data_IF_642510783840
#
_entry.id   IF_642510783840
#
_cell.length_a   1.000
_cell.length_b   1.000
_cell.length_c   1.000
_cell.angle_alpha   90.00
_cell.angle_beta   90.00
_cell.angle_gamma   90.00
#
_symmetry.space_group_name_H-M   'P 1'
#
loop_
_entity.id
_entity.type
_entity.pdbx_description
1 polymer ?
#
# COMPACT_ATOMS: atom_id res chain seq x y z
N UNK A 1 -20.90 -17.04 17.34
CA UNK A 1 -21.44 -15.76 17.72
C UNK A 1 -20.13 -14.94 17.52
N UNK A 2 -19.85 -14.14 16.78
CA UNK A 2 -18.56 -13.38 17.08
C UNK A 2 -19.06 -11.91 17.46
N UNK A 3 -18.37 -11.56 18.23
CA UNK A 3 -18.66 -10.19 19.08
C UNK A 3 -17.94 -9.29 18.17
N UNK A 4 -18.30 -8.08 18.16
CA UNK A 4 -17.54 -6.94 17.63
C UNK A 4 -16.38 -6.07 17.93
N UNK A 5 -16.50 -6.35 19.15
CA UNK A 5 -15.39 -5.50 20.18
C UNK A 5 -14.32 -5.86 20.40
N UNK A 6 -13.51 -7.13 19.27
CA UNK A 6 -12.42 -7.19 19.62
C UNK A 6 -10.96 -6.42 18.97
N UNK A 7 -11.74 -5.65 18.14
CA UNK A 7 -10.40 -4.71 17.25
C UNK A 7 -10.43 -3.05 17.77
N UNK A 8 -11.20 -2.65 18.63
CA UNK A 8 -11.20 -1.20 18.71
C UNK A 8 -10.15 -1.10 19.89
N UNK A 9 -9.40 -2.29 20.39
CA UNK A 9 -8.70 -1.42 21.43
C UNK A 9 -7.23 -2.34 20.96
N UNK A 10 -6.64 -2.26 20.01
CA UNK A 10 -5.17 -2.32 19.14
C UNK A 10 -4.66 -1.64 19.47
N UNK A 11 -4.92 -0.41 19.30
CA UNK A 11 -3.95 0.61 19.51
C UNK A 11 -3.96 1.53 20.63
N UNK A 12 -4.40 0.76 21.70
CA UNK A 12 -4.16 1.70 23.42
C UNK A 12 -3.23 0.83 23.64
N UNK A 13 -3.05 -0.90 23.61
CA UNK A 13 -1.85 -1.61 24.11
C UNK A 13 -0.55 -1.16 23.16
N UNK A 14 -0.44 -0.93 22.26
CA UNK A 14 0.25 -0.79 21.35
C UNK A 14 1.21 0.34 22.02
N UNK A 15 0.84 1.45 22.64
CA UNK A 15 1.35 2.09 23.86
C UNK A 15 2.48 1.57 24.31
N UNK A 16 2.13 0.65 24.95
CA UNK A 16 3.60 0.08 25.99
C UNK A 16 4.44 -0.11 25.09
N UNK A 17 4.40 -0.77 24.14
CA UNK A 17 5.60 -1.45 23.27
C UNK A 17 6.17 -0.10 22.45
N UNK A 18 5.56 1.37 22.21
CA UNK A 18 6.27 2.38 21.82
C UNK A 18 6.78 2.62 23.07
N UNK A 19 6.77 2.67 24.18
CA UNK A 19 7.09 3.53 25.40
C UNK A 19 8.69 3.02 25.48
N UNK A 20 9.03 2.28 24.48
CA UNK A 20 10.74 1.83 24.53
C UNK A 20 11.71 2.54 23.54
N UNK A 21 10.67 3.58 22.80
CA UNK A 21 11.33 4.86 21.66
C UNK A 21 11.63 5.81 22.30
N UNK A 22 12.53 5.84 23.54
CA UNK A 22 13.31 7.21 23.97
C UNK A 22 14.94 7.45 23.70
N UNK A 23 14.90 7.89 22.65
CA UNK A 23 16.58 7.94 22.61
C UNK A 23 17.04 8.71 23.27
N UNK A 24 17.19 8.62 24.66
CA UNK A 24 18.52 9.09 25.06
C UNK A 24 19.06 8.27 26.39
N UNK A 25 19.95 8.01 25.93
CA UNK A 25 21.36 7.40 27.06
C UNK A 25 21.06 6.65 28.82
N UNK A 26 21.36 6.10 29.37
CA UNK A 26 22.53 5.20 30.38
C UNK A 26 21.36 4.60 31.34
N UNK A 27 21.31 2.90 31.47
CA UNK A 27 21.63 2.61 32.79
C UNK A 27 21.08 1.13 32.56
N UNK A 28 22.12 0.36 33.06
CA UNK A 28 21.54 -1.32 33.23
C UNK A 28 20.07 -1.32 34.24
N UNK A 29 19.17 -2.56 33.95
CA UNK A 29 19.28 -3.68 34.44
C UNK A 29 17.68 -4.49 34.30
N UNK A 30 17.58 -5.60 33.56
CA UNK A 30 16.67 -6.22 33.34
C UNK A 30 15.80 -7.31 34.61
N UNK A 31 14.45 -7.13 34.78
CA UNK A 31 14.26 -8.42 35.05
C UNK A 31 13.03 -8.99 34.10
N UNK A 32 13.00 -10.56 34.48
CA UNK A 32 13.20 -11.20 32.87
C UNK A 32 11.59 -11.78 33.03
N UNK A 33 11.65 -12.03 30.86
CA UNK A 33 11.54 -13.68 30.41
C UNK A 33 9.51 -14.11 30.29
N UNK A 34 9.68 -13.97 28.85
CA UNK A 34 7.84 -14.82 28.59
C UNK A 34 8.05 -15.75 27.68
N UNK A 35 9.93 -16.23 27.37
CA UNK A 35 10.01 -16.82 26.16
C UNK A 35 10.33 -18.46 26.78
N UNK A 36 10.32 -18.91 27.32
CA UNK A 36 11.25 -20.07 28.11
C UNK A 36 10.57 -21.18 27.12
N UNK A 37 10.75 -21.71 26.03
CA UNK A 37 10.64 -22.55 25.17
C UNK A 37 11.99 -22.70 24.38
N UNK A 38 12.29 -24.06 24.70
CA UNK A 38 14.01 -24.17 24.29
C UNK A 38 14.40 -24.32 22.81
N UNK A 39 14.50 -23.41 22.28
CA UNK A 39 15.57 -22.26 21.46
C UNK A 39 16.41 -21.71 21.65
N UNK A 40 17.78 -21.44 20.85
CA UNK A 40 18.76 -20.15 21.27
C UNK A 40 17.57 -19.27 21.02
N UNK A 41 18.09 -18.21 22.16
CA UNK A 41 17.50 -17.23 22.24
C UNK A 41 18.39 -15.99 21.06
N UNK A 42 17.79 -15.92 19.89
CA UNK A 42 18.45 -15.47 18.49
C UNK A 42 18.09 -13.76 19.47
N UNK A 43 19.03 -13.25 19.45
CA UNK A 43 18.64 -11.96 19.94
C UNK A 43 18.89 -11.32 18.48
N UNK A 44 17.66 -10.88 18.24
CA UNK A 44 17.59 -9.71 17.25
C UNK A 44 17.64 -8.41 17.56
N UNK A 45 18.66 -8.26 17.20
CA UNK A 45 19.00 -6.38 17.16
C UNK A 45 18.32 -6.13 15.94
N UNK A 46 17.02 -5.48 15.70
CA UNK A 46 16.66 -4.58 15.03
C UNK A 46 17.20 -3.76 14.68
N UNK A 47 18.28 -3.03 15.34
CA UNK A 47 18.85 -1.57 15.15
C UNK A 47 20.45 -1.76 14.15
N UNK A 48 20.23 -3.28 13.73
CA UNK A 48 21.36 -3.42 12.82
C UNK A 48 20.69 -3.69 11.70
N UNK A 49 19.23 -3.33 11.43
CA UNK A 49 18.56 -2.94 10.36
C UNK A 49 18.66 -1.27 9.68
N UNK A 50 19.51 -1.62 9.10
CA UNK A 50 20.19 -0.07 8.24
C UNK A 50 19.41 -0.60 7.17
N UNK A 51 18.70 0.42 6.88
CA UNK A 51 17.66 0.30 5.16
C UNK A 51 18.74 0.34 4.45
N UNK A 52 19.34 -0.12 3.30
CA UNK A 52 20.20 0.50 2.58
C UNK A 52 19.98 1.84 1.60
N UNK A 53 20.63 2.90 2.45
CA UNK A 53 20.53 3.94 2.02
C UNK A 53 21.13 4.09 0.33
N UNK A 54 20.25 3.32 -0.77
CA UNK A 54 20.29 3.34 -2.25
C UNK A 54 19.75 4.52 -2.41
N UNK A 55 20.60 4.98 -3.48
CA UNK A 55 20.32 6.43 -4.05
C UNK A 55 18.53 6.12 -4.42
N UNK A 56 18.14 6.74 -4.52
CA UNK A 56 16.18 6.34 -4.49
C UNK A 56 16.28 6.97 -5.84
N UNK A 57 16.81 6.22 -7.63
CA UNK A 57 16.24 7.08 -8.55
C UNK A 57 14.40 6.62 -8.49
N UNK A 58 14.16 7.67 -8.85
CA UNK A 58 12.18 7.47 -9.12
C UNK A 58 12.25 7.00 -10.26
N UNK A 59 11.30 5.82 -9.71
CA UNK A 59 10.93 4.75 -10.67
C UNK A 59 10.73 5.29 -11.86
N UNK A 60 10.94 4.45 -13.15
CA UNK A 60 10.11 5.21 -14.36
C UNK A 60 8.47 4.75 -14.46
N UNK A 61 8.10 5.19 -15.60
CA UNK A 61 6.73 5.11 -16.03
C UNK A 61 6.76 3.96 -15.94
N UNK A 62 7.42 2.64 -17.08
CA UNK A 62 7.76 1.64 -17.26
C UNK A 62 7.88 0.60 -16.23
N UNK A 63 8.79 1.25 -15.04
CA UNK A 63 8.44 0.63 -13.97
C UNK A 63 7.21 0.37 -13.40
N UNK A 64 6.88 1.61 -13.26
CA UNK A 64 5.42 2.02 -12.44
C UNK A 64 4.40 1.24 -13.00
N UNK A 65 4.55 0.80 -14.38
CA UNK A 65 3.38 0.20 -15.05
C UNK A 65 3.19 -1.48 -14.71
N UNK A 66 4.47 -1.98 -14.93
CA UNK A 66 4.95 -2.70 -14.97
C UNK A 66 4.74 -3.75 -13.01
N UNK A 67 4.75 -3.11 -12.46
CA UNK A 67 4.36 -3.02 -11.41
C UNK A 67 2.92 -2.97 -10.98
N UNK A 68 1.93 -2.26 -11.36
CA UNK A 68 0.81 -2.17 -11.81
C UNK A 68 0.24 -3.49 -12.21
N UNK A 69 0.69 -3.81 -13.07
CA UNK A 69 0.22 -5.07 -13.87
C UNK A 69 0.61 -6.41 -13.49
N UNK A 70 1.26 -6.48 -12.38
CA UNK A 70 2.08 -7.31 -11.48
C UNK A 70 1.49 -7.07 -9.74
N UNK A 71 0.28 -7.21 -9.46
CA UNK A 71 -0.31 -6.90 -7.97
C UNK A 71 0.09 -8.46 -7.47
N UNK A 72 1.09 -7.80 -5.95
CA UNK A 72 1.08 -9.29 -5.32
C UNK A 72 -0.29 -9.87 -4.55
N UNK A 73 -0.30 -10.86 -3.53
CA UNK A 73 -1.76 -10.88 -3.28
C UNK A 73 -2.26 -10.45 -2.36
N UNK A 74 -1.58 -9.29 -1.11
CA UNK A 74 -1.89 -8.88 -0.34
C UNK A 74 -2.71 -7.52 -1.13
N UNK A 75 -2.34 -7.11 -2.94
CA UNK A 75 -2.61 -6.09 -2.72
C UNK A 75 -4.28 -5.99 -2.97
N UNK A 76 -4.95 -7.33 -2.79
CA UNK A 76 -6.30 -7.17 -3.15
C UNK A 76 -6.97 -7.77 -1.95
N UNK A 77 -7.59 -6.62 -1.54
CA UNK A 77 -8.43 -5.98 -0.67
C UNK A 77 -9.87 -6.84 -0.81
N UNK A 78 -10.66 -7.95 0.12
CA UNK A 78 -11.67 -8.15 -0.36
C UNK A 78 -11.91 -8.50 -2.00
N UNK A 79 -10.81 -9.24 -2.45
CA UNK A 79 -11.06 -9.74 -4.20
C UNK A 79 -10.67 -8.40 -4.46
N UNK A 80 -10.87 -7.04 -4.49
CA UNK A 80 -10.84 -6.11 -5.63
C UNK A 80 -9.51 -4.94 -5.50
N UNK A 81 -8.54 -4.79 -6.34
CA UNK A 81 -7.42 -4.01 -6.26
C UNK A 81 -7.54 -2.95 -5.17
N UNK A 82 -6.49 -3.03 -4.33
CA UNK A 82 -6.52 -1.79 -3.59
C UNK A 82 -6.54 -0.86 -3.45
N UNK A 83 -6.75 0.43 -3.70
CA UNK A 83 -6.43 1.99 -4.14
C UNK A 83 -5.23 2.10 -3.54
N UNK A 84 -5.17 2.07 -1.77
CA UNK A 84 -4.29 2.16 -0.80
C UNK A 84 -2.64 1.72 -1.50
N UNK A 85 -2.69 0.02 -2.10
CA UNK A 85 -1.86 -0.24 -2.22
C UNK A 85 -1.14 -0.01 -3.80
N UNK A 86 -1.97 0.95 -4.72
CA UNK A 86 -1.88 1.88 -5.57
C UNK A 86 -0.76 3.21 -5.57
N UNK A 87 -1.75 3.67 -4.26
CA UNK A 87 -0.75 4.85 -4.01
C UNK A 87 0.56 4.47 -3.50
N UNK A 88 0.95 3.38 -2.99
CA UNK A 88 2.05 3.15 -1.87
C UNK A 88 3.19 2.15 -3.30
N UNK A 89 2.32 2.28 -4.13
CA UNK A 89 3.29 1.45 -5.77
C UNK A 89 3.83 2.56 -6.24
N UNK A 90 2.79 3.45 -6.52
CA UNK A 90 3.01 4.43 -7.32
C UNK A 90 3.84 6.06 -6.72
N UNK A 91 3.44 6.16 -5.68
CA UNK A 91 3.87 7.26 -4.68
C UNK A 91 2.96 8.22 -4.52
N UNK A 92 2.57 8.60 -3.57
CA UNK A 92 1.51 9.38 -3.14
C UNK A 92 1.59 10.73 -3.85
N UNK A 93 2.89 11.45 -4.10
CA UNK A 93 2.92 12.74 -5.00
C UNK A 93 2.39 13.13 -6.41
N UNK A 94 1.88 11.43 -6.94
CA UNK A 94 1.34 11.32 -8.32
C UNK A 94 -0.42 11.24 -8.36
N UNK A 95 -0.65 11.34 -7.11
CA UNK A 95 -2.23 11.43 -7.11
C UNK A 95 -2.85 12.49 -6.18
N UNK A 96 -3.91 13.24 -6.66
CA UNK A 96 -4.53 14.30 -5.90
C UNK A 96 -5.91 13.77 -5.48
N UNK A 97 -6.17 14.36 -4.56
CA UNK A 97 -7.62 14.16 -3.56
C UNK A 97 -8.57 15.14 -4.32
N UNK A 98 -9.94 14.27 -4.96
CA UNK A 98 -10.43 14.69 -5.23
C UNK A 98 -11.99 14.83 -4.42
N UNK A 99 -12.35 16.22 -4.29
CA UNK A 99 -13.55 16.62 -3.49
C UNK A 99 -15.01 16.16 -3.54
N UNK A 100 -14.97 16.01 -4.86
CA UNK A 100 -16.31 15.63 -5.21
C UNK A 100 -17.29 14.55 -5.02
N UNK A 101 -16.05 13.46 -5.24
CA UNK A 101 -16.31 11.76 -4.84
C UNK A 101 -15.81 11.56 -3.63
N UNK A 102 -14.86 11.98 -2.79
CA UNK A 102 -13.99 11.88 -1.99
C UNK A 102 -12.85 11.04 -2.28
N UNK A 103 -12.77 10.87 -3.57
CA UNK A 103 -11.32 9.85 -3.98
C UNK A 103 -10.10 10.11 -4.72
N UNK A 104 -9.06 9.06 -4.16
CA UNK A 104 -7.94 9.70 -5.05
C UNK A 104 -7.68 9.63 -6.66
N UNK A 105 -7.22 10.27 -7.36
CA UNK A 105 -7.00 10.45 -8.43
C UNK A 105 -6.00 10.57 -8.99
N UNK A 106 -5.38 9.68 -10.05
CA UNK A 106 -4.29 10.10 -10.90
C UNK A 106 -4.33 11.78 -11.23
N UNK A 107 -3.00 12.64 -10.37
CA UNK A 107 -2.92 13.91 -11.08
C UNK A 107 -2.74 14.23 -12.59
N UNK A 108 -3.13 15.49 -12.76
CA UNK A 108 -3.10 15.68 -14.32
C UNK A 108 -1.84 15.45 -15.03
N UNK A 109 -0.81 15.96 -14.28
CA UNK A 109 0.79 15.96 -14.68
C UNK A 109 1.39 14.75 -14.60
N UNK A 110 0.81 13.84 -13.75
CA UNK A 110 1.25 12.39 -13.81
C UNK A 110 1.59 11.75 -15.16
N UNK A 111 3.01 11.12 -15.46
CA UNK A 111 3.14 10.30 -16.09
C UNK A 111 2.32 9.12 -16.60
N UNK A 112 1.85 8.73 -15.63
CA UNK A 112 1.00 7.36 -15.50
C UNK A 112 -0.39 7.97 -16.67
N UNK A 113 -0.70 8.83 -16.22
CA UNK A 113 -2.14 9.39 -16.92
C UNK A 113 -1.59 9.67 -18.17
N UNK A 114 -0.50 10.10 -18.44
CA UNK A 114 -0.24 10.81 -19.81
C UNK A 114 0.45 10.04 -20.91
N UNK A 115 1.12 8.67 -20.04
CA UNK A 115 1.72 7.59 -21.03
C UNK A 115 0.89 6.24 -20.88
N UNK A 116 0.42 5.84 -19.71
CA UNK A 116 0.03 4.69 -19.14
C UNK A 116 -0.63 3.82 -20.06
N UNK A 117 -1.36 4.69 -21.04
CA UNK A 117 -1.96 3.86 -21.97
C UNK A 117 -1.11 3.02 -23.24
N UNK A 118 -0.04 4.14 -23.42
CA UNK A 118 0.91 3.65 -24.36
C UNK A 118 2.02 2.96 -23.91
N UNK A 119 1.83 2.49 -22.58
CA UNK A 119 2.88 1.50 -22.01
C UNK A 119 2.65 0.52 -21.44
N UNK A 120 0.68 0.17 -21.77
CA UNK A 120 -0.23 -0.88 -21.98
C UNK A 120 -1.02 -1.11 -20.33
N UNK A 121 -1.03 0.11 -19.70
CA UNK A 121 -1.78 0.05 -18.64
C UNK A 121 -3.75 -0.37 -19.44
N UNK A 122 -4.40 -1.01 -19.12
CA UNK A 122 -5.32 -1.41 -19.40
C UNK A 122 -6.45 0.19 -19.48
N UNK A 123 -7.57 0.08 -20.75
CA UNK A 123 -8.18 1.24 -20.30
C UNK A 123 -9.03 1.41 -18.76
N UNK A 124 -9.69 0.42 -18.86
CA UNK A 124 -10.81 0.42 -17.97
C UNK A 124 -9.52 0.34 -16.23
N UNK A 125 -8.61 -0.07 -16.15
CA UNK A 125 -8.01 0.39 -14.59
C UNK A 125 -7.31 1.68 -14.86
N UNK A 126 -7.43 2.46 -16.29
CA UNK A 126 -6.64 3.62 -16.33
C UNK A 126 -8.04 4.76 -15.94
N UNK A 127 -9.13 4.50 -16.39
CA UNK A 127 -10.33 5.06 -15.96
C UNK A 127 -10.34 5.08 -14.57
N UNK A 128 -10.41 3.95 -13.99
CA UNK A 128 -10.26 3.51 -12.77
C UNK A 128 -9.44 4.91 -11.70
N UNK A 129 -8.18 4.81 -12.26
CA UNK A 129 -7.09 5.97 -11.78
C UNK A 129 -7.37 7.16 -11.91
N UNK A 130 -7.77 7.64 -13.11
CA UNK A 130 -8.36 9.54 -13.01
C UNK A 130 -9.52 9.46 -12.70
N UNK A 131 -10.65 8.44 -12.40
CA UNK A 131 -11.74 9.17 -12.06
C UNK A 131 -12.64 9.53 -13.67
N UNK A 132 -13.87 9.25 -13.33
CA UNK A 132 -14.70 9.76 -14.92
C UNK A 132 -14.56 11.26 -15.06
N UNK A 133 -14.58 11.69 -16.38
CA UNK A 133 -14.69 13.21 -16.30
C UNK A 133 -16.09 13.62 -15.52
N UNK A 134 -16.32 14.88 -14.58
CA UNK A 134 -17.74 14.83 -14.37
C UNK A 134 -19.21 15.10 -15.21
N UNK A 135 -18.67 15.18 -16.13
CA UNK A 135 -20.52 14.71 -17.08
C UNK A 135 -20.48 13.99 -17.54
N UNK A 136 -19.87 12.36 -17.01
CA UNK A 136 -20.09 10.58 -17.47
C UNK A 136 -20.73 10.31 -16.35
N UNK A 137 -22.01 10.00 -16.58
CA UNK A 137 -22.88 9.38 -15.71
C UNK A 137 -22.42 7.79 -15.15
N UNK A 138 -21.37 7.09 -16.22
CA UNK A 138 -20.64 5.92 -15.64
C UNK A 138 -19.53 6.29 -14.52
N UNK A 139 -20.29 6.35 -13.05
CA UNK A 139 -19.29 6.42 -11.92
C UNK A 139 -18.24 5.06 -12.14
N UNK A 140 -17.06 6.07 -12.49
CA UNK A 140 -15.24 5.68 -12.60
C UNK A 140 -15.14 4.53 -11.32
N UNK A 141 -15.98 4.36 -10.07
CA UNK A 141 -15.77 3.67 -9.03
C UNK A 141 -16.32 2.58 -9.58
N UNK A 142 -17.18 2.58 -10.41
CA UNK A 142 -17.81 1.11 -10.97
C UNK A 142 -16.58 0.28 -11.73
N UNK A 143 -15.62 0.64 -12.34
CA UNK A 143 -14.82 -0.02 -12.89
C UNK A 143 -14.12 -0.53 -12.06
N UNK A 144 -13.55 -0.46 -10.62
CA UNK A 144 -13.04 -1.12 -9.43
C UNK A 144 -13.69 -2.27 -9.21
N UNK A 145 -14.89 -2.71 -9.74
CA UNK A 145 -15.04 -4.24 -9.28
C UNK A 145 -14.59 -5.20 -10.07
N UNK A 146 -14.21 -4.41 -11.52
CA UNK A 146 -13.82 -5.59 -12.78
C UNK A 146 -12.25 -5.37 -12.39
N UNK A 147 -11.35 -5.00 -11.38
CA UNK A 147 -9.99 -4.93 -11.06
C UNK A 147 -10.05 -5.94 -9.90
N UNK A 148 -9.95 -7.65 -10.23
CA UNK A 148 -9.83 -8.52 -9.50
C UNK A 148 -8.36 -9.29 -9.67
N UNK A 149 -8.16 -10.10 -8.91
CA UNK A 149 -6.93 -10.98 -8.95
C UNK A 149 -7.13 -12.28 -10.87
N UNK A 150 -8.17 -12.08 -11.10
CA UNK A 150 -8.24 -13.14 -12.29
C UNK A 150 -8.46 -11.82 -13.52
N UNK A 151 -8.75 -10.77 -13.52
CA UNK A 151 -8.46 -9.71 -14.34
C UNK A 151 -6.76 -9.46 -14.47
N UNK A 152 -5.91 -9.62 -13.84
CA UNK A 152 -4.57 -9.69 -14.31
C UNK A 152 -3.69 -10.41 -14.57
N UNK A 153 -4.33 -11.73 -14.12
CA UNK A 153 -4.63 -13.23 -14.84
C UNK A 153 -4.56 -13.30 -15.84
N UNK A 154 -5.66 -12.73 -16.30
CA UNK A 154 -5.82 -12.59 -17.65
C UNK A 154 -5.17 -11.91 -19.36
N UNK A 155 -4.13 -10.92 -18.45
CA UNK A 155 -3.31 -10.35 -18.76
C UNK A 155 -2.14 -10.71 -19.51
N UNK A 156 -1.39 -11.78 -19.00
CA UNK A 156 -0.70 -12.50 -18.69
C UNK A 156 -0.52 -13.63 -19.76
N UNK A 157 -1.19 -13.66 -20.52
CA UNK A 157 -1.81 -14.66 -22.12
C UNK A 157 -1.25 -14.02 -22.69
#
# INVERSE_FOLDING_TARGET
>A
MAHPERNMYSNKESFKVNAGLYFDQNTSADPPSVFQIGAPVIDMDFSLLVPPVGTVEKPTSEELVHRLLSPPPHAFLHGLLSIQWVIGSVGAENFDFRDSDERYVLAQGSELRIHGKELGLPAAYLEWLCGGEEDMEVMSSDQGVCLTSQFFKGLRK
#
